data_IF_666931338480
#
_entry.id   IF_666931338480
#
_cell.length_a   1.000
_cell.length_b   1.000
_cell.length_c   1.000
_cell.angle_alpha   90.00
_cell.angle_beta   90.00
_cell.angle_gamma   90.00
#
_symmetry.space_group_name_H-M   'P 1'
#
loop_
_entity.id
_entity.type
_entity.pdbx_description
1 polymer ?
#
# COMPACT_ATOMS: atom_id res chain seq x y z
N UNK A 1 27.18 7.22 -20.27
CA UNK A 1 25.99 6.44 -20.50
C UNK A 1 24.25 6.74 -20.00
N UNK A 2 23.18 6.97 -20.84
CA UNK A 2 22.57 6.88 -19.57
C UNK A 2 21.89 5.69 -18.57
N UNK A 3 21.16 6.67 -17.87
CA UNK A 3 20.38 5.07 -16.39
C UNK A 3 19.42 5.26 -16.42
N UNK A 4 18.59 4.29 -16.78
CA UNK A 4 17.14 3.86 -16.79
C UNK A 4 16.70 3.94 -15.38
N UNK A 5 15.57 5.64 -15.24
CA UNK A 5 15.84 5.39 -13.06
C UNK A 5 14.98 4.00 -12.50
N UNK A 6 14.40 3.33 -13.14
CA UNK A 6 14.16 2.80 -12.55
C UNK A 6 14.54 1.44 -12.28
N UNK A 7 15.33 1.07 -13.33
CA UNK A 7 16.15 -0.01 -13.16
C UNK A 7 17.31 0.61 -12.12
N UNK A 8 17.99 1.45 -11.49
CA UNK A 8 18.91 1.73 -10.51
C UNK A 8 17.76 1.68 -9.16
N UNK A 9 16.38 2.58 -8.85
CA UNK A 9 15.68 2.31 -7.68
C UNK A 9 15.20 1.18 -7.52
N UNK A 10 14.90 0.18 -8.72
CA UNK A 10 14.73 -1.09 -8.20
C UNK A 10 15.63 -2.19 -7.24
N UNK A 11 16.75 -1.72 -8.27
CA UNK A 11 18.44 -2.23 -7.74
C UNK A 11 18.34 -1.94 -6.43
N UNK A 12 18.25 -0.63 -5.39
CA UNK A 12 18.27 -0.38 -4.44
C UNK A 12 17.21 -1.76 -3.06
N UNK A 13 16.39 -1.93 -3.81
CA UNK A 13 15.60 -2.66 -2.97
C UNK A 13 15.96 -3.98 -2.41
N UNK A 14 17.08 -4.27 -2.91
CA UNK A 14 17.88 -5.55 -2.13
C UNK A 14 19.11 -5.09 -1.05
N UNK A 15 19.01 -4.08 -1.03
CA UNK A 15 19.46 -3.33 0.07
C UNK A 15 18.56 -2.91 1.43
N UNK A 16 19.44 -2.88 2.84
CA UNK A 16 18.32 -1.99 3.78
C UNK A 16 18.43 -0.89 3.06
N UNK A 17 17.23 0.33 3.19
CA UNK A 17 17.54 1.58 3.28
C UNK A 17 16.45 2.17 4.43
N UNK A 18 17.00 3.37 4.60
CA UNK A 18 16.57 4.29 5.57
C UNK A 18 16.51 5.76 5.59
N UNK A 19 15.58 6.42 5.66
CA UNK A 19 15.53 7.90 5.60
C UNK A 19 15.16 8.97 6.52
N UNK A 20 15.57 9.79 7.17
CA UNK A 20 15.02 10.53 8.20
C UNK A 20 13.89 11.06 7.86
N UNK A 21 12.72 11.04 8.67
CA UNK A 21 11.55 12.18 8.14
C UNK A 21 11.72 13.55 9.01
N UNK A 22 11.19 13.99 8.62
CA UNK A 22 11.10 15.75 9.73
C UNK A 22 9.99 15.99 10.41
N UNK A 23 8.50 15.33 10.45
CA UNK A 23 7.53 14.72 10.79
C UNK A 23 7.80 14.29 12.24
N UNK A 24 6.88 14.74 13.40
CA UNK A 24 7.38 14.47 14.44
C UNK A 24 5.88 12.87 14.47
N UNK A 25 6.55 12.05 14.84
CA UNK A 25 6.26 10.53 15.17
C UNK A 25 5.58 10.08 16.39
N UNK A 26 4.41 9.61 16.51
CA UNK A 26 3.98 9.30 17.68
C UNK A 26 3.40 7.79 17.48
N UNK A 27 3.30 6.62 17.83
CA UNK A 27 3.09 5.30 18.62
C UNK A 27 2.09 5.55 19.69
N UNK A 28 0.95 4.95 19.53
CA UNK A 28 0.24 4.33 21.26
C UNK A 28 0.00 2.60 20.92
N UNK A 29 0.19 2.18 21.90
CA UNK A 29 0.39 0.94 22.46
C UNK A 29 -1.05 0.63 23.73
N UNK A 30 -2.12 -0.15 23.66
CA UNK A 30 -3.38 0.18 24.67
C UNK A 30 -3.62 1.29 25.10
N UNK A 31 -3.92 2.34 23.75
CA UNK A 31 -4.16 3.78 24.45
C UNK A 31 -2.92 4.31 25.15
N UNK A 32 -2.18 3.95 25.29
CA UNK A 32 -0.88 4.57 25.66
C UNK A 32 0.34 5.23 24.69
N UNK A 33 0.50 6.75 24.94
CA UNK A 33 1.49 6.83 24.24
C UNK A 33 2.76 6.49 24.48
N UNK A 34 3.07 5.27 23.50
CA UNK A 34 4.85 4.67 23.66
C UNK A 34 5.85 5.10 23.01
N UNK A 35 5.79 6.13 22.17
CA UNK A 35 6.28 6.82 21.23
C UNK A 35 6.54 8.14 21.21
N UNK A 36 7.19 9.09 21.04
CA UNK A 36 6.56 10.80 20.80
C UNK A 36 8.38 11.14 20.27
N UNK A 37 8.36 11.22 19.27
CA UNK A 37 9.75 11.91 18.62
C UNK A 37 9.81 12.68 17.22
N UNK A 38 10.94 12.74 17.21
CA UNK A 38 11.21 14.13 16.05
C UNK A 38 12.05 13.00 15.11
N UNK A 39 13.00 12.29 15.87
CA UNK A 39 14.06 11.45 14.93
C UNK A 39 14.12 10.13 14.77
N UNK A 40 12.41 10.37 14.40
CA UNK A 40 11.96 8.54 13.61
C UNK A 40 12.99 8.86 12.31
N UNK A 41 12.88 7.19 11.27
CA UNK A 41 13.82 6.77 10.22
C UNK A 41 12.14 6.37 9.67
N UNK A 42 12.81 6.33 8.71
CA UNK A 42 11.27 5.63 7.80
C UNK A 42 12.24 4.50 6.95
N UNK A 43 12.15 3.01 6.98
CA UNK A 43 13.02 2.12 6.84
C UNK A 43 12.44 1.01 5.58
N UNK A 44 13.03 0.55 4.81
CA UNK A 44 12.94 -0.63 3.86
C UNK A 44 14.07 -1.72 3.99
N UNK A 45 13.49 -2.68 4.62
CA UNK A 45 14.28 -3.95 4.51
C UNK A 45 14.56 -3.91 3.13
N UNK A 46 15.54 -5.30 3.17
CA UNK A 46 15.91 -5.33 1.79
C UNK A 46 14.32 -6.32 1.35
N UNK A 47 13.89 -6.02 -0.43
CA UNK A 47 12.65 -6.47 -1.12
C UNK A 47 11.51 -5.79 -0.62
N UNK A 48 11.38 -4.86 0.57
CA UNK A 48 10.28 -4.03 1.29
C UNK A 48 9.73 -3.05 0.24
N UNK A 49 8.68 -3.45 -0.04
CA UNK A 49 8.37 -2.10 -0.99
C UNK A 49 7.51 -0.97 -0.44
N UNK A 50 7.12 -0.96 0.66
CA UNK A 50 6.73 0.57 1.46
C UNK A 50 7.26 0.81 2.74
N UNK A 51 7.78 1.87 3.66
CA UNK A 51 8.38 2.04 4.68
C UNK A 51 7.94 1.89 6.04
N UNK A 52 8.68 0.90 6.70
CA UNK A 52 8.13 1.22 8.28
C UNK A 52 8.72 2.26 8.92
N UNK A 53 8.15 2.63 10.55
CA UNK A 53 8.89 3.66 11.42
C UNK A 53 9.99 2.84 12.05
N UNK A 54 11.03 3.22 11.92
CA UNK A 54 11.89 2.89 13.04
C UNK A 54 12.21 4.53 14.25
N UNK A 55 12.43 4.08 15.08
CA UNK A 55 12.26 5.00 16.32
C UNK A 55 13.81 4.71 17.16
N UNK A 56 14.35 6.16 18.14
CA UNK A 56 15.17 5.86 18.83
C UNK A 56 15.00 4.84 20.08
N UNK A 57 15.81 3.99 20.44
CA UNK A 57 15.60 3.20 21.43
C UNK A 57 15.05 4.01 22.77
N UNK A 58 15.95 5.11 22.58
CA UNK A 58 15.55 6.17 24.03
C UNK A 58 14.62 7.00 24.06
N UNK A 59 13.21 6.61 23.09
CA UNK A 59 12.45 7.63 22.73
C UNK A 59 11.08 6.38 23.03
N UNK A 60 11.69 5.04 23.26
CA UNK A 60 10.78 4.38 23.48
C UNK A 60 10.15 4.60 25.24
N UNK A 61 9.02 4.93 25.26
CA UNK A 61 9.06 4.77 26.92
C UNK A 61 8.12 3.52 27.54
N UNK A 62 8.08 2.88 26.49
CA UNK A 62 7.85 1.03 26.64
C UNK A 62 8.82 0.24 27.23
N UNK A 63 8.78 -0.98 28.12
CA UNK A 63 9.91 -1.44 28.54
C UNK A 63 10.09 -3.06 27.19
N UNK A 64 11.58 -2.06 26.00
CA UNK A 64 12.02 -3.62 25.52
C UNK A 64 12.62 -4.61 25.94
N UNK A 65 12.05 -5.66 25.15
CA UNK A 65 12.79 -6.59 25.68
C UNK A 65 12.90 -7.82 24.20
N UNK A 66 14.01 -8.59 24.62
CA UNK A 66 14.65 -9.76 23.18
C UNK A 66 12.71 -10.95 22.79
N UNK A 67 12.73 -10.93 21.82
CA UNK A 67 11.51 -11.91 21.50
C UNK A 67 11.83 -13.34 21.08
N UNK A 68 10.96 -14.58 21.24
CA UNK A 68 11.82 -15.21 20.20
C UNK A 68 11.12 -15.11 19.08
N UNK A 69 12.09 -16.00 18.56
CA UNK A 69 12.34 -15.71 16.63
C UNK A 69 11.67 -16.70 16.43
N UNK A 70 10.37 -16.55 16.38
CA UNK A 70 9.01 -17.35 16.05
C UNK A 70 9.33 -17.36 14.29
N UNK A 71 9.52 -18.59 13.57
CA UNK A 71 9.46 -17.77 12.39
C UNK A 71 8.81 -17.44 11.63
N UNK A 72 8.53 -16.35 11.24
CA UNK A 72 7.02 -15.92 10.00
C UNK A 72 7.02 -16.50 8.74
N UNK A 73 6.15 -16.93 8.17
CA UNK A 73 5.90 -16.98 7.07
C UNK A 73 6.09 -15.68 5.70
N UNK A 74 6.63 -15.80 4.88
CA UNK A 74 6.75 -14.73 3.81
C UNK A 74 5.14 -15.34 3.31
N UNK A 75 4.74 -14.08 2.91
CA UNK A 75 3.67 -14.04 1.89
C UNK A 75 4.10 -13.34 0.45
N UNK A 76 4.89 -14.65 -0.62
CA UNK A 76 5.63 -14.28 -1.63
C UNK A 76 4.35 -13.37 -2.49
N UNK A 77 4.61 -12.10 -3.40
CA UNK A 77 4.40 -11.18 -3.94
C UNK A 77 4.93 -11.06 -4.96
N UNK A 78 4.57 -10.89 -6.03
CA UNK A 78 5.10 -10.13 -7.30
C UNK A 78 4.43 -8.81 -7.91
N UNK A 79 5.32 -7.47 -8.57
CA UNK A 79 4.68 -6.89 -8.81
C UNK A 79 5.22 -6.44 -10.56
N UNK A 80 5.37 -7.99 -11.24
CA UNK A 80 5.42 -7.88 -12.39
C UNK A 80 5.55 -9.98 -12.74
N UNK A 81 4.95 -9.86 -13.83
CA UNK A 81 5.56 -11.72 -14.26
C UNK A 81 6.84 -12.01 -14.12
N UNK A 82 6.83 -13.32 -13.08
CA UNK A 82 7.77 -14.21 -13.14
C UNK A 82 9.01 -13.07 -12.48
N UNK A 83 8.84 -11.47 -12.12
CA UNK A 83 9.50 -10.89 -10.98
C UNK A 83 9.92 -11.26 -9.66
N UNK A 84 10.50 -11.15 -9.03
CA UNK A 84 11.49 -11.76 -7.44
C UNK A 84 10.30 -11.19 -6.64
N UNK A 85 10.10 -12.08 -5.75
CA UNK A 85 8.91 -11.52 -4.79
C UNK A 85 9.39 -10.52 -4.10
N UNK A 86 8.29 -9.44 -3.55
CA UNK A 86 8.28 -8.50 -2.77
C UNK A 86 7.74 -8.61 -1.35
N UNK A 87 8.22 -7.83 0.05
CA UNK A 87 7.38 -7.65 0.91
C UNK A 87 6.59 -6.56 0.99
N UNK A 88 5.36 -6.99 0.94
CA UNK A 88 4.10 -5.63 1.20
C UNK A 88 3.53 -5.91 2.74
N UNK A 89 2.67 -4.62 3.49
CA UNK A 89 2.23 -5.07 4.34
C UNK A 89 1.29 -6.13 4.93
N UNK A 90 1.03 -6.89 3.34
CA UNK A 90 0.39 -8.27 4.10
C UNK A 90 1.57 -9.36 5.07
N UNK A 91 2.85 -9.14 4.29
CA UNK A 91 3.14 -9.71 5.02
C UNK A 91 3.74 -9.89 6.42
N UNK A 92 3.92 -10.96 7.16
CA UNK A 92 3.44 -10.30 8.86
C UNK A 92 4.76 -10.15 9.32
N UNK A 93 4.51 -9.04 10.28
CA UNK A 93 5.83 -8.54 10.79
C UNK A 93 6.70 -8.89 11.11
N UNK A 94 6.98 -10.02 11.81
CA UNK A 94 7.91 -10.90 12.09
C UNK A 94 8.67 -11.70 11.07
N UNK A 95 8.42 -11.52 9.65
CA UNK A 95 9.13 -11.88 8.95
C UNK A 95 10.29 -10.72 8.07
N UNK A 96 11.59 -10.69 8.72
CA UNK A 96 12.89 -9.73 8.74
C UNK A 96 13.69 -10.32 7.52
N UNK A 97 13.96 -10.11 6.69
CA UNK A 97 15.08 -9.74 5.40
C UNK A 97 16.07 -9.12 5.85
N UNK A 98 16.62 -8.52 6.42
CA UNK A 98 17.83 -8.27 7.40
C UNK A 98 18.15 -8.60 8.76
N UNK A 99 19.51 -9.07 8.92
CA UNK A 99 19.99 -9.37 10.28
C UNK A 99 19.68 -8.45 11.68
N UNK A 100 19.23 -8.59 12.51
CA UNK A 100 18.37 -7.99 13.62
C UNK A 100 18.19 -9.07 14.80
N UNK A 101 17.24 -8.46 15.75
CA UNK A 101 16.96 -8.85 17.15
C UNK A 101 15.30 -8.40 17.21
N UNK A 102 14.52 -9.86 16.98
CA UNK A 102 12.80 -9.48 17.43
C UNK A 102 12.85 -8.78 18.45
N UNK A 103 12.09 -7.94 19.20
CA UNK A 103 11.63 -7.38 20.42
C UNK A 103 10.26 -7.28 20.34
N UNK A 104 10.19 -6.57 21.87
CA UNK A 104 8.70 -6.88 22.34
C UNK A 104 8.77 -5.05 22.83
N UNK A 105 7.71 -4.45 22.89
CA UNK A 105 7.42 -3.18 24.07
C UNK A 105 6.41 -3.32 24.64
N UNK A 106 6.04 -3.20 25.70
CA UNK A 106 5.28 -3.58 27.04
C UNK A 106 5.26 -2.08 27.67
N UNK A 107 4.16 -1.65 27.56
CA UNK A 107 2.84 -0.83 28.03
C UNK A 107 2.04 -1.17 28.90
N UNK A 108 2.12 -0.92 30.08
CA UNK A 108 0.63 -1.57 30.86
C UNK A 108 0.84 -3.38 30.39
N UNK A 109 -0.45 -3.09 30.42
CA UNK A 109 -1.08 -5.45 30.04
C UNK A 109 -0.70 -4.91 28.64
N UNK A 110 -0.63 -4.23 27.66
CA UNK A 110 -0.29 -3.96 26.32
C UNK A 110 0.90 -4.60 25.71
N UNK A 111 0.89 -5.26 24.71
CA UNK A 111 2.47 -5.72 24.47
C UNK A 111 2.24 -5.54 22.42
N UNK A 112 3.45 -5.01 22.55
CA UNK A 112 3.53 -4.77 20.82
C UNK A 112 4.61 -5.44 19.97
N UNK A 113 4.88 -5.74 19.06
CA UNK A 113 5.92 -6.79 18.28
C UNK A 113 6.80 -5.24 17.92
N UNK A 114 8.18 -5.43 17.63
CA UNK A 114 9.39 -5.03 17.16
C UNK A 114 10.33 -5.71 16.46
N UNK A 115 11.42 -4.82 16.23
CA UNK A 115 12.62 -5.72 15.60
C UNK A 115 13.49 -4.16 15.22
N UNK A 116 14.93 -4.77 16.42
CA UNK A 116 16.10 -4.10 16.33
C UNK A 116 16.88 -4.43 14.94
N UNK A 117 17.27 -3.84 13.95
CA UNK A 117 18.24 -4.32 12.62
C UNK A 117 19.48 -3.94 13.05
N UNK A 118 20.19 -4.72 12.52
CA UNK A 118 21.12 -4.59 13.17
C UNK A 118 22.42 -3.75 12.42
N UNK A 119 22.33 -2.91 11.47
CA UNK A 119 22.95 -1.82 11.06
C UNK A 119 22.10 -0.69 11.26
N UNK A 120 21.19 -0.36 12.19
CA UNK A 120 20.43 0.44 13.11
C UNK A 120 20.39 0.65 14.28
N UNK A 121 21.46 -0.22 14.49
CA UNK A 121 21.38 -0.72 16.24
C UNK A 121 20.49 0.24 17.40
N UNK A 122 20.93 1.47 17.09
CA UNK A 122 20.13 2.43 18.28
C UNK A 122 18.89 2.63 17.76
N UNK A 123 18.30 2.22 16.54
CA UNK A 123 17.16 2.46 16.35
C UNK A 123 15.90 1.35 16.55
N UNK A 124 14.80 1.00 16.80
CA UNK A 124 13.62 -0.04 16.55
C UNK A 124 12.99 0.07 15.68
N UNK A 125 12.32 -0.40 14.98
CA UNK A 125 10.68 -0.87 14.19
C UNK A 125 10.18 -1.77 14.99
N UNK A 126 8.94 -0.56 15.43
CA UNK A 126 7.66 -1.41 15.39
C UNK A 126 6.79 -1.62 14.13
N UNK A 127 5.96 -2.78 14.73
CA UNK A 127 4.83 -3.50 14.00
C UNK A 127 3.87 -1.91 13.65
N UNK A 128 3.65 -1.95 12.30
CA UNK A 128 2.48 -0.94 12.44
C UNK A 128 1.38 -1.25 12.66
N UNK A 129 1.00 -2.59 12.19
CA UNK A 129 -0.70 -3.11 12.75
C UNK A 129 -1.02 -3.00 14.16
N UNK A 130 0.02 -3.00 15.08
CA UNK A 130 -0.01 -3.24 16.80
C UNK A 130 -0.18 -2.28 17.28
N UNK A 131 0.05 -0.83 17.23
CA UNK A 131 0.03 0.85 17.09
C UNK A 131 -0.98 1.29 16.37
N UNK A 132 -1.60 2.38 17.17
CA UNK A 132 -2.02 3.60 16.76
C UNK A 132 -1.01 4.55 16.10
N UNK A 133 -0.82 5.35 15.15
CA UNK A 133 0.57 5.93 15.05
C UNK A 133 -0.62 7.18 14.45
N UNK A 134 0.18 8.38 14.83
CA UNK A 134 0.06 9.65 14.14
C UNK A 134 1.39 10.33 13.65
N UNK A 135 1.17 11.15 12.54
CA UNK A 135 2.41 11.40 11.90
C UNK A 135 2.01 13.51 12.19
N UNK A 136 2.56 13.93 12.85
CA UNK A 136 2.33 14.98 13.75
C UNK A 136 1.40 15.21 14.60
N UNK A 137 -0.13 15.35 14.45
CA UNK A 137 -1.68 15.59 14.72
C UNK A 137 -2.27 14.80 14.44
N UNK A 138 -2.13 13.81 13.11
CA UNK A 138 -2.87 13.35 11.85
C UNK A 138 -2.37 11.71 12.01
N UNK A 139 -4.03 11.03 12.29
CA UNK A 139 -3.58 9.73 12.17
C UNK A 139 -3.28 9.28 11.04
N UNK A 140 -2.72 7.97 10.85
CA UNK A 140 -2.30 7.61 9.62
C UNK A 140 -2.46 6.47 9.63
N UNK A 141 -2.60 5.53 8.21
CA UNK A 141 -3.09 4.08 8.32
C UNK A 141 -2.46 2.93 7.50
N UNK A 142 -2.55 2.02 7.42
CA UNK A 142 -1.58 1.23 6.49
C UNK A 142 -0.57 0.93 6.16
N UNK A 143 0.51 1.98 6.13
CA UNK A 143 1.55 2.01 6.39
C UNK A 143 2.16 3.27 6.69
N UNK A 144 3.31 3.59 7.01
CA UNK A 144 3.79 5.37 6.70
C UNK A 144 4.02 5.68 5.42
N UNK A 145 3.46 6.98 5.07
CA UNK A 145 3.77 7.95 3.86
C UNK A 145 5.43 7.44 3.62
N UNK A 146 5.54 7.02 1.90
CA UNK A 146 6.77 6.90 1.53
C UNK A 146 7.13 8.47 0.56
N UNK A 147 8.04 9.30 0.97
CA UNK A 147 8.25 10.89 0.65
C UNK A 147 8.48 10.78 -0.70
N UNK A 148 8.89 9.52 -1.09
CA UNK A 148 9.67 9.35 -2.89
C UNK A 148 8.29 8.82 -3.76
N UNK A 149 7.30 8.47 -3.01
CA UNK A 149 6.30 7.81 -3.77
C UNK A 149 4.93 8.89 -4.19
N UNK A 150 4.38 9.19 -5.29
CA UNK A 150 3.47 10.01 -6.15
C UNK A 150 2.41 9.26 -6.71
N UNK A 151 1.46 10.05 -6.20
CA UNK A 151 0.40 9.81 -6.83
C UNK A 151 0.02 10.98 -8.09
N UNK A 152 0.10 10.86 -9.31
CA UNK A 152 -0.38 12.03 -10.34
C UNK A 152 -1.82 11.14 -10.90
N UNK A 153 -2.31 12.13 -10.64
CA UNK A 153 -4.22 12.22 -11.62
C UNK A 153 -4.17 12.87 -12.34
N UNK A 154 -4.58 12.41 -13.99
CA UNK A 154 -5.10 13.78 -14.82
C UNK A 154 -5.99 13.00 -15.64
N UNK A 155 -7.24 14.22 -15.91
CA UNK A 155 -8.34 14.10 -16.84
C UNK A 155 -7.75 13.83 -18.41
N UNK A 156 -8.35 12.42 -18.45
CA UNK A 156 -7.98 12.22 -20.31
C UNK A 156 -9.30 11.80 -20.73
N UNK A 157 -9.42 12.59 -22.22
CA UNK A 157 -10.58 12.39 -22.81
C UNK A 157 -10.09 11.46 -24.27
N UNK A 158 -9.22 10.13 -23.89
CA UNK A 158 -8.94 9.10 -24.10
C UNK A 158 -10.40 8.37 -24.43
N UNK A 159 -10.74 7.39 -25.83
CA UNK A 159 -11.53 6.52 -25.54
C UNK A 159 -11.70 5.77 -24.21
N UNK A 160 -11.84 5.17 -23.83
CA UNK A 160 -11.75 3.44 -22.98
C UNK A 160 -13.01 2.70 -22.79
N UNK A 161 -12.50 1.53 -22.99
CA UNK A 161 -13.93 0.53 -22.99
C UNK A 161 -13.44 -0.46 -21.98
N UNK A 162 -13.94 -1.54 -21.04
CA UNK A 162 -13.84 -2.22 -19.82
C UNK A 162 -14.61 -3.29 -20.28
N UNK A 163 -14.49 -4.48 -20.80
CA UNK A 163 -15.35 -5.71 -20.87
C UNK A 163 -14.87 -6.85 -19.77
N UNK A 164 -15.80 -7.41 -19.81
CA UNK A 164 -15.64 -8.99 -19.08
C UNK A 164 -16.68 -10.00 -20.30
N UNK A 165 -15.49 -11.27 -20.42
CA UNK A 165 -16.14 -12.32 -21.39
C UNK A 165 -16.34 -11.52 -22.14
N UNK A 166 -16.10 -10.44 -22.91
CA UNK A 166 -17.06 -9.87 -24.17
C UNK A 166 -18.36 -8.70 -23.60
N UNK A 167 -18.70 -8.84 -22.75
CA UNK A 167 -19.27 -7.89 -22.13
C UNK A 167 -19.00 -6.95 -22.33
N UNK A 168 -19.50 -5.79 -22.43
CA UNK A 168 -19.22 -4.42 -22.08
C UNK A 168 -20.17 -4.16 -20.58
N UNK A 169 -19.14 -3.44 -20.05
CA UNK A 169 -19.16 -3.10 -18.12
C UNK A 169 -19.10 -1.77 -18.12
N UNK A 170 -18.45 -1.25 -18.95
CA UNK A 170 -18.06 0.30 -18.84
C UNK A 170 -17.19 0.91 -20.41
N UNK A 171 -17.72 2.43 -20.49
CA UNK A 171 -17.07 2.77 -22.05
C UNK A 171 -17.00 4.52 -21.22
N UNK A 172 -15.77 5.26 -21.84
CA UNK A 172 -16.05 6.56 -21.13
C UNK A 172 -15.11 7.01 -22.27
N UNK A 173 -14.92 8.42 -22.52
CA UNK A 173 -13.69 9.29 -23.09
C UNK A 173 -14.29 10.59 -21.45
N UNK A 174 -14.09 10.34 -20.35
CA UNK A 174 -13.60 11.38 -19.35
C UNK A 174 -13.43 10.62 -18.09
N UNK A 175 -12.33 9.76 -18.21
CA UNK A 175 -11.53 8.86 -17.32
C UNK A 175 -10.58 10.09 -16.68
N UNK A 176 -10.91 9.99 -15.15
CA UNK A 176 -9.22 10.43 -14.62
C UNK A 176 -8.44 9.16 -14.74
N UNK A 177 -6.99 9.18 -15.16
CA UNK A 177 -5.99 8.51 -15.26
C UNK A 177 -5.18 8.82 -13.53
N UNK A 178 -5.01 7.87 -12.87
CA UNK A 178 -4.40 7.97 -11.92
C UNK A 178 -2.89 7.00 -12.07
N UNK A 179 -1.55 7.83 -11.88
CA UNK A 179 -0.51 7.14 -12.53
C UNK A 179 0.51 7.15 -10.31
N UNK A 180 0.69 5.62 -10.17
CA UNK A 180 1.34 5.52 -8.92
C UNK A 180 2.43 4.86 -8.70
N UNK A 181 4.05 5.20 -8.10
CA UNK A 181 5.10 4.47 -8.62
C UNK A 181 5.41 3.38 -8.34
N UNK A 182 5.74 2.48 -9.93
CA UNK A 182 5.55 1.21 -9.93
C UNK A 182 4.49 0.27 -10.45
N UNK A 183 3.39 0.89 -10.15
CA UNK A 183 2.11 0.27 -10.12
C UNK A 183 1.66 0.54 -11.81
N UNK A 184 0.33 -0.32 -12.07
CA UNK A 184 0.09 -0.05 -13.82
C UNK A 184 -0.83 1.17 -13.43
N UNK A 185 -0.83 1.96 -14.69
CA UNK A 185 -1.85 3.15 -14.55
C UNK A 185 -3.46 2.34 -14.29
N UNK A 186 -4.40 3.27 -13.32
CA UNK A 186 -5.47 3.33 -13.08
C UNK A 186 -6.42 3.83 -13.75
N UNK A 187 -7.65 3.00 -14.36
CA UNK A 187 -8.73 4.43 -14.99
C UNK A 187 -9.70 4.49 -14.24
N UNK A 188 -10.25 5.71 -13.56
CA UNK A 188 -11.44 5.68 -12.73
C UNK A 188 -12.48 6.53 -13.90
N UNK A 189 -13.69 5.66 -13.54
CA UNK A 189 -14.53 6.37 -14.88
C UNK A 189 -15.57 6.74 -13.80
N UNK A 190 -15.94 7.90 -14.43
CA UNK A 190 -17.37 8.16 -13.70
C UNK A 190 -18.52 7.38 -13.27
N UNK A 191 -19.10 7.02 -12.54
CA UNK A 191 -20.04 5.94 -11.96
C UNK A 191 -21.30 5.98 -13.36
N UNK A 192 -22.09 7.42 -14.34
CA UNK A 192 -22.92 7.00 -14.99
C UNK A 192 -22.04 6.66 -16.80
N UNK A 193 -20.84 6.17 -16.26
CA UNK A 193 -20.20 5.79 -17.76
C UNK A 193 -20.05 4.31 -17.40
N UNK A 194 -20.67 3.75 -16.22
CA UNK A 194 -20.44 2.38 -15.91
C UNK A 194 -22.09 1.59 -16.19
N UNK A 195 -22.15 0.54 -17.61
CA UNK A 195 -23.10 0.34 -18.53
C UNK A 195 -23.95 -0.53 -17.61
N UNK A 196 -22.78 -1.52 -17.27
CA UNK A 196 -23.10 -2.99 -16.43
C UNK A 196 -23.95 -2.19 -15.12
N UNK A 197 -24.70 -3.18 -14.57
CA UNK A 197 -24.78 -3.02 -13.14
C UNK A 197 -23.96 -3.99 -11.97
N UNK A 198 -23.53 -3.09 -11.37
CA UNK A 198 -23.06 -2.97 -10.01
C UNK A 198 -23.69 -2.82 -8.93
N UNK A 199 -23.04 -4.25 -7.68
CA UNK A 199 -23.51 -4.25 -6.54
C UNK A 199 -22.49 -4.44 -5.67
N UNK A 200 -23.28 -3.61 -4.71
CA UNK A 200 -22.13 -3.50 -3.19
C UNK A 200 -21.76 -4.61 -3.26
N UNK A 201 -20.13 -4.99 -2.80
CA UNK A 201 -19.74 -5.61 -1.76
C UNK A 201 -19.50 -5.41 -0.29
N UNK A 202 -19.39 -6.42 0.55
CA UNK A 202 -19.00 -6.51 1.69
C UNK A 202 -17.83 -6.08 1.92
N UNK A 203 -16.78 -6.42 0.97
CA UNK A 203 -15.45 -6.14 0.91
C UNK A 203 -14.97 -4.25 1.40
N UNK A 204 -14.23 -4.42 2.13
CA UNK A 204 -13.30 -3.17 2.04
C UNK A 204 -11.61 -3.27 2.23
N UNK A 205 -11.22 -2.68 1.62
CA UNK A 205 -9.89 -2.55 1.72
C UNK A 205 -8.91 -1.50 2.15
N UNK A 206 -7.86 -0.89 2.51
CA UNK A 206 -7.44 0.56 3.25
C UNK A 206 -5.75 0.63 2.58
N UNK A 207 -5.82 1.76 1.76
CA UNK A 207 -4.58 2.41 1.30
C UNK A 207 -4.06 3.39 2.37
N UNK A 208 -3.15 3.17 2.64
CA UNK A 208 -2.26 4.49 3.23
C UNK A 208 -2.34 5.89 2.48
N UNK A 209 -2.66 5.97 1.21
CA UNK A 209 -2.69 7.55 0.50
C UNK A 209 -3.90 7.46 0.07
N UNK A 210 -5.04 7.04 -0.35
CA UNK A 210 -6.38 7.02 -0.39
C UNK A 210 -7.25 6.65 0.29
N UNK A 211 -7.25 6.08 1.60
CA UNK A 211 -8.74 6.02 2.18
C UNK A 211 -9.12 4.14 2.01
N UNK A 212 -10.13 4.34 2.34
CA UNK A 212 -10.83 3.00 2.32
C UNK A 212 -11.64 3.11 0.94
N UNK A 213 -11.27 1.88 -0.03
CA UNK A 213 -12.07 1.47 -0.96
C UNK A 213 -13.50 0.58 -0.58
N UNK A 214 -14.01 0.89 -1.16
CA UNK A 214 -15.63 0.13 -0.97
C UNK A 214 -15.56 -0.66 -2.70
N UNK A 215 -15.59 -1.86 -2.42
CA UNK A 215 -15.84 -3.02 -3.30
C UNK A 215 -17.49 -3.27 -3.93
N UNK A 216 -16.70 -3.50 -5.28
CA UNK A 216 -18.05 -3.81 -6.25
C UNK A 216 -18.72 -5.19 -6.30
N UNK A 217 -19.31 -5.60 -6.78
CA UNK A 217 -19.29 -6.73 -7.59
C UNK A 217 -19.88 -6.80 -8.53
N UNK A 218 -20.14 -7.54 -10.32
CA UNK A 218 -20.76 -7.44 -11.22
C UNK A 218 -22.13 -8.12 -11.19
N UNK A 219 -23.14 -7.79 -11.53
CA UNK A 219 -24.33 -8.40 -11.67
C UNK A 219 -24.87 -9.47 -13.00
N UNK A 220 -24.50 -10.69 -12.66
CA UNK A 220 -24.53 -11.51 -13.59
C UNK A 220 -23.15 -11.97 -14.35
N UNK A 221 -22.25 -11.63 -13.22
CA UNK A 221 -20.64 -11.63 -13.76
C UNK A 221 -20.25 -13.72 -12.92
N UNK A 222 -20.86 -13.62 -12.48
CA UNK A 222 -20.38 -15.03 -11.93
C UNK A 222 -19.15 -14.58 -10.74
N UNK A 223 -18.29 -16.02 -10.79
CA UNK A 223 -16.87 -15.92 -9.95
C UNK A 223 -16.16 -14.82 -10.71
N UNK A 224 -16.04 -14.70 -11.51
CA UNK A 224 -15.31 -13.84 -12.03
C UNK A 224 -15.64 -12.43 -11.79
N UNK A 225 -16.69 -12.32 -11.65
CA UNK A 225 -17.61 -10.54 -11.41
C UNK A 225 -17.55 -10.27 -9.76
N UNK A 226 -16.74 -11.30 -8.79
CA UNK A 226 -17.12 -10.43 -7.70
C UNK A 226 -15.46 -9.87 -7.15
N UNK A 227 -16.18 -8.51 -6.53
CA UNK A 227 -15.02 -7.73 -6.34
C UNK A 227 -14.55 -6.83 -7.19
N UNK A 228 -15.05 -7.09 -8.45
CA UNK A 228 -14.28 -6.73 -10.05
C UNK A 228 -13.83 -5.25 -10.05
N UNK A 229 -14.48 -4.32 -8.94
CA UNK A 229 -14.47 -3.03 -8.78
C UNK A 229 -14.55 -2.57 -7.90
N UNK A 230 -13.47 -0.95 -7.77
CA UNK A 230 -13.37 -0.75 -6.38
C UNK A 230 -14.04 1.27 -6.81
N UNK A 231 -14.07 1.56 -5.52
CA UNK A 231 -14.04 3.33 -5.64
C UNK A 231 -13.87 3.78 -4.56
N UNK A 232 -13.16 4.61 -3.95
CA UNK A 232 -12.77 5.58 -3.02
C UNK A 232 -14.00 6.75 -2.93
N UNK A 233 -15.07 6.39 -1.82
CA UNK A 233 -16.34 7.01 -1.63
C UNK A 233 -15.78 8.46 -1.14
N UNK A 234 -14.85 8.27 0.15
CA UNK A 234 -14.63 9.67 0.91
C UNK A 234 -12.73 9.35 0.65
N UNK A 235 -12.34 10.16 -0.25
CA UNK A 235 -11.29 10.00 -0.11
C UNK A 235 -10.26 11.10 0.18
N UNK A 236 -9.06 11.30 0.67
CA UNK A 236 -7.93 12.28 1.36
C UNK A 236 -8.48 13.50 0.56
N UNK A 237 -7.88 15.15 0.83
CA UNK A 237 -8.57 16.03 -0.06
C UNK A 237 -7.64 16.14 -1.16
N UNK A 238 -6.17 15.65 -1.04
CA UNK A 238 -5.51 15.41 -2.03
C UNK A 238 -5.72 15.05 -3.41
N UNK A 239 -6.77 13.46 -3.03
CA UNK A 239 -7.21 13.14 -3.88
C UNK A 239 -9.10 12.79 -4.07
N UNK A 240 -9.75 14.48 -3.74
CA UNK A 240 -10.88 14.53 -4.09
C UNK A 240 -11.90 14.22 -5.00
N UNK A 241 -10.86 13.82 -6.13
CA UNK A 241 -11.12 14.16 -7.65
C UNK A 241 -11.33 12.92 -7.99
N UNK A 242 -11.39 12.19 -7.39
CA UNK A 242 -11.55 10.58 -8.25
C UNK A 242 -12.66 10.20 -7.38
N UNK A 243 -13.40 10.61 -6.01
CA UNK A 243 -14.34 10.59 -4.92
C UNK A 243 -15.46 10.05 -5.75
N UNK A 244 -15.95 8.56 -5.60
CA UNK A 244 -17.24 8.24 -6.58
C UNK A 244 -16.73 7.56 -7.61
N UNK A 245 -15.75 7.86 -8.05
CA UNK A 245 -15.73 7.41 -9.59
C UNK A 245 -15.43 5.20 -9.21
N UNK A 246 -15.51 4.70 -10.30
CA UNK A 246 -15.34 3.43 -10.22
C UNK A 246 -14.12 3.12 -11.35
N UNK A 247 -12.81 2.03 -10.42
CA UNK A 247 -12.20 1.31 -11.36
C UNK A 247 -11.89 -0.08 -11.21
N UNK A 248 -11.53 -0.98 -12.13
CA UNK A 248 -11.63 -1.94 -12.23
C UNK A 248 -10.37 -2.36 -12.30
N UNK A 249 -10.08 -3.88 -11.87
CA UNK A 249 -9.25 -4.43 -11.87
C UNK A 249 -8.72 -5.14 -13.39
N UNK A 250 -7.87 -4.38 -13.78
CA UNK A 250 -7.34 -4.59 -14.96
C UNK A 250 -6.84 -5.55 -15.10
N UNK A 251 -6.42 -7.15 -14.17
CA UNK A 251 -5.59 -8.09 -13.90
C UNK A 251 -7.00 -8.71 -14.51
N UNK A 252 -8.17 -8.28 -14.06
CA UNK A 252 -9.36 -9.13 -14.07
C UNK A 252 -10.66 -9.11 -15.33
N UNK A 253 -10.38 -8.02 -16.13
CA UNK A 253 -10.98 -7.12 -17.14
C UNK A 253 -10.33 -6.92 -18.09
N UNK A 254 -11.00 -7.25 -19.54
CA UNK A 254 -9.94 -6.42 -20.61
C UNK A 254 -10.50 -5.44 -20.76
N UNK A 255 -9.50 -3.99 -21.55
CA UNK A 255 -9.35 -2.86 -21.21
C UNK A 255 -8.47 -2.90 -22.69
N UNK A 256 -9.44 -1.90 -23.52
CA UNK A 256 -9.29 -0.94 -24.62
C UNK A 256 -9.23 0.44 -24.57
N UNK A 257 -8.04 0.88 -25.12
CA UNK A 257 -7.76 2.15 -24.86
C UNK A 257 -7.62 2.88 -25.85
N UNK A 258 -8.11 3.66 -26.36
CA UNK A 258 -7.68 4.37 -27.51
C UNK A 258 -8.36 3.12 -28.86
N UNK A 259 -8.74 2.38 -28.55
CA UNK A 259 -8.99 1.34 -30.02
C UNK A 259 -8.11 0.36 -29.74
N UNK A 260 -7.05 0.16 -28.73
CA UNK A 260 -5.80 -0.21 -28.91
C UNK A 260 -5.66 -1.39 -27.19
N UNK A 261 -6.40 -2.96 -27.84
CA UNK A 261 -6.30 -3.56 -26.42
C UNK A 261 -4.98 -3.06 -25.74
N UNK A 262 -4.96 -3.78 -24.23
CA UNK A 262 -4.25 -3.39 -23.47
C UNK A 262 -3.55 -4.60 -22.50
N UNK A 263 -2.77 -4.72 -22.57
CA UNK A 263 -2.19 -5.77 -21.63
C UNK A 263 -2.62 -6.02 -20.32
N UNK A 264 -3.21 -7.22 -19.55
CA UNK A 264 -3.52 -7.93 -18.45
C UNK A 264 -2.16 -7.45 -17.40
N UNK A 265 -2.18 -6.33 -16.79
CA UNK A 265 -1.14 -6.49 -15.99
C UNK A 265 -0.81 -7.62 -14.64
N UNK A 266 0.02 -8.38 -14.09
CA UNK A 266 0.23 -8.93 -13.22
C UNK A 266 0.73 -8.08 -12.25
N UNK A 267 -0.07 -8.53 -10.97
CA UNK A 267 0.01 -7.33 -10.20
C UNK A 267 -0.36 -8.39 -8.29
N UNK A 268 -0.31 -7.49 -7.68
CA UNK A 268 -0.56 -8.58 -6.10
C UNK A 268 -2.12 -8.50 -5.79
N UNK A 269 -2.94 -8.10 -7.10
CA UNK A 269 -4.27 -8.16 -6.94
C UNK A 269 -5.14 -9.19 -8.19
N UNK A 270 -3.83 -10.26 -9.14
CA UNK A 270 -4.16 -10.55 -9.82
C UNK A 270 -4.94 -11.99 -9.59
#
# INVERSE_FOLDING_TARGET
>A
MAVRMIDHLMQARQELRYQPTPKRVRARLGGATVVDTRDAVLVWEPRRVVPSYAVPISDVTGTLAEASDDAASELPVSLEEGGPPVIDPRTAFGFHTTAGTPMTVTAGAAIGQAFRPAELDSMVILDFDGFDWLEEDEPIFGHPHDPFSRIDVRRSSTPIRIELDGRLVAESARALILFEFVLPARYYLPRADVVAALEPSPTSTVCAYKGHASHWSLVGGGDKGVDIAWSYEHPPLELAQIAGMVCFYQERVDVVLDGKAQIRPVTPWS
#
